data_IF_730634725049
#
_entry.id   IF_730634725049
#
_cell.length_a   1.000
_cell.length_b   1.000
_cell.length_c   1.000
_cell.angle_alpha   90.00
_cell.angle_beta   90.00
_cell.angle_gamma   90.00
#
_symmetry.space_group_name_H-M   'P 1'
#
loop_
_entity.id
_entity.type
_entity.pdbx_description
1 polymer ?
#
# COMPACT_ATOMS: atom_id res chain seq x y z
N UNK A 1 -13.82 -19.24 32.15
CA UNK A 1 -13.50 -20.37 31.21
C UNK A 1 -12.10 -20.08 30.95
N UNK A 2 -12.64 -19.34 29.50
CA UNK A 2 -11.72 -19.17 28.42
C UNK A 2 -10.28 -18.43 28.61
N UNK A 3 -10.76 -17.32 29.62
CA UNK A 3 -9.60 -16.43 29.99
C UNK A 3 -8.42 -17.23 31.32
N UNK A 4 -9.02 -18.38 31.99
CA UNK A 4 -8.09 -19.01 32.63
C UNK A 4 -7.13 -19.81 31.61
N UNK A 5 -7.92 -20.38 30.93
CA UNK A 5 -7.28 -21.41 29.86
C UNK A 5 -6.13 -20.88 28.83
N UNK A 6 -6.48 -19.72 28.50
CA UNK A 6 -5.17 -19.00 28.16
C UNK A 6 -4.10 -18.77 28.45
N UNK A 7 -4.56 -18.35 30.13
CA UNK A 7 -3.58 -18.02 31.14
C UNK A 7 -2.10 -19.40 31.31
N UNK A 8 -2.92 -20.25 31.37
CA UNK A 8 -2.75 -21.66 31.73
C UNK A 8 -1.60 -22.10 30.79
N UNK A 9 -2.43 -21.48 28.98
CA UNK A 9 -1.15 -22.15 28.04
C UNK A 9 -0.07 -21.46 27.83
N UNK A 10 -0.13 -20.07 28.30
CA UNK A 10 1.12 -19.03 28.26
C UNK A 10 1.91 -19.08 29.66
N UNK A 11 1.77 -19.72 30.92
CA UNK A 11 2.30 -20.08 31.73
C UNK A 11 3.05 -21.03 31.17
N UNK A 12 2.31 -22.47 30.85
CA UNK A 12 2.66 -23.79 30.10
C UNK A 12 3.97 -23.50 29.02
N UNK A 13 3.52 -22.73 28.10
CA UNK A 13 4.48 -22.32 27.19
C UNK A 13 5.66 -21.69 27.47
N UNK A 14 5.83 -20.78 28.54
CA UNK A 14 6.88 -19.84 29.15
C UNK A 14 7.38 -21.10 30.25
N UNK A 15 6.88 -21.89 30.33
CA UNK A 15 7.84 -23.20 31.10
C UNK A 15 8.67 -24.07 30.02
N UNK A 16 7.69 -24.62 28.98
CA UNK A 16 8.27 -24.83 27.83
C UNK A 16 10.04 -24.01 27.35
N UNK A 17 9.41 -22.79 27.17
CA UNK A 17 10.85 -22.16 26.61
C UNK A 17 12.00 -22.30 27.67
N UNK A 18 11.66 -22.16 28.82
CA UNK A 18 12.93 -22.83 30.22
C UNK A 18 13.35 -24.03 30.43
N UNK A 19 12.37 -24.91 29.96
CA UNK A 19 13.43 -26.16 30.14
C UNK A 19 14.04 -26.02 28.74
N UNK A 20 13.33 -25.52 27.48
CA UNK A 20 14.35 -25.63 26.09
C UNK A 20 15.60 -24.88 26.22
N UNK A 21 15.15 -23.42 26.90
CA UNK A 21 16.89 -23.06 27.27
C UNK A 21 17.54 -23.59 28.02
N UNK A 22 16.87 -24.35 29.30
CA UNK A 22 17.90 -25.27 29.78
C UNK A 22 18.42 -26.48 29.01
N UNK A 23 17.94 -26.55 28.10
CA UNK A 23 18.38 -27.67 27.26
C UNK A 23 19.64 -27.04 26.30
N UNK A 24 19.60 -25.99 25.46
CA UNK A 24 20.44 -25.26 25.41
C UNK A 24 21.65 -25.25 25.84
N UNK A 25 21.57 -24.45 26.91
CA UNK A 25 22.48 -24.59 27.68
C UNK A 25 23.29 -25.88 28.20
N UNK A 26 23.24 -26.66 28.39
CA UNK A 26 23.31 -28.52 28.54
C UNK A 26 24.10 -28.21 26.93
N UNK A 27 23.62 -27.98 26.08
CA UNK A 27 24.43 -28.31 24.80
C UNK A 27 25.52 -27.77 25.26
N UNK A 28 25.16 -26.28 24.90
CA UNK A 28 26.55 -25.38 24.66
C UNK A 28 27.63 -25.65 25.76
N UNK A 29 27.00 -26.07 26.93
CA UNK A 29 28.19 -26.63 27.65
C UNK A 29 29.18 -28.29 27.11
N UNK A 30 28.25 -28.92 27.29
CA UNK A 30 29.30 -30.16 25.94
C UNK A 30 29.33 -29.36 25.28
N UNK A 31 28.87 -28.61 24.08
CA UNK A 31 29.96 -28.42 22.93
C UNK A 31 31.62 -27.63 23.33
N UNK A 32 31.49 -26.68 24.18
CA UNK A 32 32.69 -26.13 24.99
C UNK A 32 33.75 -27.48 25.17
N UNK A 33 33.10 -28.67 26.06
CA UNK A 33 33.97 -29.14 26.40
C UNK A 33 34.49 -30.03 25.08
N UNK A 34 33.98 -30.41 24.07
CA UNK A 34 34.31 -31.19 22.91
C UNK A 34 35.28 -30.40 21.81
N UNK A 35 34.93 -28.67 21.96
CA UNK A 35 35.81 -27.95 21.39
C UNK A 35 37.23 -28.07 22.57
N UNK A 36 37.23 -27.83 23.36
CA UNK A 36 38.40 -28.02 24.10
C UNK A 36 39.00 -28.98 24.33
N UNK A 37 38.74 -30.74 24.18
CA UNK A 37 39.32 -31.65 23.63
C UNK A 37 39.76 -32.06 22.12
N UNK A 38 38.87 -31.28 21.32
CA UNK A 38 39.09 -31.11 20.07
C UNK A 38 40.56 -30.44 19.75
N UNK A 39 40.52 -28.90 20.09
CA UNK A 39 41.74 -28.24 20.48
C UNK A 39 43.04 -28.70 21.04
N UNK A 40 42.79 -29.27 22.21
CA UNK A 40 44.01 -30.39 22.81
C UNK A 40 44.27 -31.52 21.99
N UNK A 41 43.66 -32.32 20.92
CA UNK A 41 43.92 -32.85 20.17
C UNK A 41 45.07 -32.19 19.47
N UNK A 42 44.19 -31.16 18.36
CA UNK A 42 45.27 -29.82 17.73
C UNK A 42 46.59 -30.09 18.16
N UNK A 43 46.35 -29.28 19.52
CA UNK A 43 47.83 -28.94 20.12
C UNK A 43 48.74 -30.06 20.32
N UNK A 44 48.38 -31.39 20.60
CA UNK A 44 49.00 -32.48 19.97
C UNK A 44 49.81 -32.75 19.37
N UNK A 45 48.91 -32.91 17.98
CA UNK A 45 49.36 -32.80 16.77
C UNK A 45 50.08 -31.64 15.98
N UNK A 46 50.37 -30.84 16.48
CA UNK A 46 51.03 -29.45 16.40
C UNK A 46 52.81 -29.77 17.32
N UNK A 47 52.53 -30.55 18.28
CA UNK A 47 53.91 -30.77 18.40
C UNK A 47 54.19 -31.96 18.01
N UNK A 48 53.53 -32.76 17.45
CA UNK A 48 54.31 -34.34 17.19
C UNK A 48 55.05 -33.64 15.69
N UNK A 49 54.22 -32.42 14.90
CA UNK A 49 54.94 -32.10 13.96
C UNK A 49 53.80 -31.91 12.35
N UNK A 50 52.78 -32.78 12.85
CA UNK A 50 51.49 -32.65 12.30
C UNK A 50 50.83 -31.16 11.50
N UNK A 51 50.95 -30.58 11.26
CA UNK A 51 50.55 -28.88 10.98
C UNK A 51 48.97 -29.15 10.15
N UNK A 52 48.52 -29.68 9.13
CA UNK A 52 47.58 -30.04 8.38
C UNK A 52 46.19 -31.06 8.91
N UNK A 53 45.33 -30.13 8.39
CA UNK A 53 44.13 -30.83 8.81
C UNK A 53 43.30 -31.53 7.63
N UNK A 54 42.57 -32.61 8.14
CA UNK A 54 41.89 -33.40 6.67
C UNK A 54 40.91 -32.28 5.21
N UNK A 55 40.61 -31.77 6.18
CA UNK A 55 39.95 -30.74 4.82
C UNK A 55 40.97 -29.70 4.56
N UNK A 56 42.13 -29.49 4.92
CA UNK A 56 43.22 -28.57 4.36
C UNK A 56 44.24 -29.47 3.76
N UNK A 57 43.83 -30.71 3.50
CA UNK A 57 44.92 -32.21 2.96
C UNK A 57 43.89 -31.93 1.60
N UNK A 58 42.36 -32.15 1.68
CA UNK A 58 41.65 -32.10 0.40
C UNK A 58 41.36 -30.61 -0.06
N UNK A 59 41.51 -29.54 0.43
CA UNK A 59 41.53 -28.62 -0.62
C UNK A 59 43.08 -28.47 -1.28
N UNK A 60 43.99 -29.07 -0.88
CA UNK A 60 45.46 -29.39 -1.83
C UNK A 60 45.69 -30.19 -2.68
N UNK A 61 44.37 -31.29 -2.58
CA UNK A 61 44.23 -32.65 -3.55
C UNK A 61 43.50 -31.70 -4.29
N UNK A 62 42.28 -31.01 -4.19
CA UNK A 62 41.71 -29.92 -5.14
C UNK A 62 42.45 -29.15 -6.20
N UNK A 63 43.38 -28.16 -5.55
CA UNK A 63 44.14 -27.42 -5.74
C UNK A 63 45.00 -28.44 -6.69
N UNK A 64 45.61 -29.11 -6.50
CA UNK A 64 46.50 -29.82 -7.33
C UNK A 64 45.47 -30.78 -8.41
N UNK A 65 44.37 -30.91 -8.48
CA UNK A 65 43.39 -31.42 -9.84
C UNK A 65 43.54 -29.92 -10.54
N UNK A 66 42.66 -28.88 -10.08
CA UNK A 66 42.79 -27.63 -11.12
C UNK A 66 44.39 -27.34 -11.58
N UNK A 67 45.27 -27.53 -11.32
CA UNK A 67 46.70 -27.27 -11.71
C UNK A 67 46.92 -28.24 -12.70
N UNK A 68 46.92 -29.71 -12.31
CA UNK A 68 47.15 -30.14 -13.51
C UNK A 68 45.87 -30.18 -14.91
N UNK A 69 44.74 -29.92 -14.51
CA UNK A 69 43.51 -29.27 -15.29
C UNK A 69 44.47 -27.93 -16.18
N UNK A 70 44.88 -27.41 -15.44
CA UNK A 70 45.29 -25.80 -16.12
C UNK A 70 46.56 -26.34 -17.05
N UNK A 71 47.58 -26.87 -16.17
CA UNK A 71 48.84 -27.58 -17.39
C UNK A 71 48.24 -28.30 -18.46
N UNK A 72 47.23 -29.02 -18.43
CA UNK A 72 46.90 -29.64 -19.82
C UNK A 72 45.90 -28.78 -20.71
N UNK A 73 45.46 -27.65 -20.07
CA UNK A 73 44.99 -26.92 -20.82
C UNK A 73 46.60 -26.02 -21.78
N UNK A 74 47.19 -25.57 -20.69
CA UNK A 74 48.07 -24.80 -21.12
C UNK A 74 48.97 -25.74 -22.41
N UNK A 75 49.08 -27.43 -22.10
CA UNK A 75 49.97 -28.22 -23.23
C UNK A 75 48.96 -28.02 -24.06
N UNK A 76 47.78 -28.01 -24.32
CA UNK A 76 46.56 -28.44 -25.23
C UNK A 76 46.64 -26.62 -26.37
N UNK A 77 47.24 -25.42 -25.65
CA UNK A 77 47.05 -24.51 -26.09
C UNK A 77 48.55 -24.57 -26.74
N UNK A 78 49.70 -24.86 -25.90
CA UNK A 78 50.99 -25.25 -26.84
C UNK A 78 50.89 -26.25 -28.26
N UNK A 79 49.96 -27.24 -28.33
CA UNK A 79 50.07 -28.30 -29.46
C UNK A 79 49.48 -27.42 -30.70
N UNK A 80 48.55 -26.00 -30.62
CA UNK A 80 48.20 -25.38 -31.94
C UNK A 80 49.13 -24.44 -32.00
N UNK A 81 50.11 -24.08 -31.58
CA UNK A 81 51.33 -23.49 -31.71
C UNK A 81 52.40 -24.48 -32.40
N UNK A 82 52.14 -26.06 -32.82
CA UNK A 82 53.05 -26.99 -33.29
C UNK A 82 53.47 -26.28 -34.57
N UNK A 83 52.25 -26.26 -35.07
CA UNK A 83 52.43 -25.95 -36.84
C UNK A 83 53.04 -24.36 -37.20
N UNK A 84 53.47 -23.77 -36.06
CA UNK A 84 54.57 -22.63 -36.02
C UNK A 84 55.63 -22.74 -35.81
N UNK A 85 55.90 -23.90 -34.94
CA UNK A 85 57.57 -24.08 -34.02
C UNK A 85 58.30 -24.08 -34.97
N UNK A 86 58.63 -25.08 -36.19
CA UNK A 86 59.66 -25.56 -36.86
C UNK A 86 59.87 -24.60 -37.54
N UNK A 87 59.20 -23.30 -38.01
CA UNK A 87 59.83 -22.11 -38.48
C UNK A 87 60.17 -21.11 -37.83
N UNK A 88 59.57 -20.84 -36.52
CA UNK A 88 60.36 -20.33 -35.35
C UNK A 88 61.24 -20.76 -34.92
N UNK A 89 62.01 -22.49 -34.77
CA UNK A 89 63.22 -22.67 -34.76
C UNK A 89 64.33 -22.82 -36.37
N UNK A 90 63.93 -22.67 -37.26
CA UNK A 90 64.74 -21.86 -38.37
C UNK A 90 64.53 -20.29 -38.42
N UNK A 91 64.26 -19.53 -38.00
CA UNK A 91 64.25 -18.51 -37.80
C UNK A 91 65.53 -17.80 -38.80
N UNK A 92 66.84 -18.88 -38.88
CA UNK A 92 67.96 -17.70 -39.25
C UNK A 92 67.82 -18.40 -40.80
N UNK A 93 67.28 -19.06 -41.04
CA UNK A 93 67.04 -19.98 -42.48
C UNK A 93 66.09 -18.69 -43.09
N UNK A 94 64.97 -18.25 -42.47
CA UNK A 94 63.31 -17.65 -42.81
C UNK A 94 63.97 -16.20 -43.21
N UNK A 95 64.71 -15.80 -42.43
CA UNK A 95 65.50 -14.49 -42.42
C UNK A 95 66.60 -14.08 -44.26
N UNK A 96 67.36 -15.00 -43.98
CA UNK A 96 67.94 -15.42 -45.52
C UNK A 96 66.99 -15.60 -46.47
N UNK A 97 66.06 -16.46 -46.35
CA UNK A 97 65.02 -16.04 -47.41
C UNK A 97 64.10 -14.99 -47.62
N UNK A 98 63.93 -14.02 -46.73
CA UNK A 98 63.33 -12.81 -47.09
C UNK A 98 64.11 -11.95 -47.52
N UNK A 99 65.44 -11.85 -46.98
CA UNK A 99 66.76 -11.22 -47.73
C UNK A 99 66.81 -11.76 -49.41
N UNK A 100 67.04 -12.83 -49.20
CA UNK A 100 67.24 -13.12 -51.17
C UNK A 100 65.80 -12.74 -51.95
N UNK A 101 64.64 -12.96 -51.40
CA UNK A 101 63.33 -12.74 -52.04
C UNK A 101 63.24 -11.17 -51.88
N UNK A 102 63.88 -10.28 -51.07
CA UNK A 102 63.81 -8.21 -51.60
C UNK A 102 64.74 -8.09 -52.13
N UNK A 103 65.74 -8.36 -52.57
CA UNK A 103 67.01 -8.73 -53.20
C UNK A 103 66.86 -9.64 -54.91
N UNK A 104 65.75 -9.92 -54.29
CA UNK A 104 65.02 -10.35 -56.18
C UNK A 104 64.25 -9.56 -56.36
N UNK A 105 63.60 -8.99 -55.73
CA UNK A 105 62.30 -8.23 -56.41
C UNK A 105 63.08 -6.87 -56.30
N UNK A 106 64.31 -6.55 -55.81
CA UNK A 106 64.82 -5.12 -56.04
C UNK A 106 65.49 -5.48 -57.65
N UNK A 107 66.07 -6.82 -57.46
CA UNK A 107 66.63 -7.26 -59.05
C UNK A 107 65.59 -7.15 -60.36
N UNK A 108 64.05 -7.28 -59.99
CA UNK A 108 63.09 -7.76 -60.87
C UNK A 108 62.97 -6.32 -61.69
N UNK A 109 62.59 -5.06 -60.14
CA UNK A 109 62.37 -3.88 -60.85
C UNK A 109 63.20 -3.09 -61.71
N UNK A 110 64.48 -3.00 -61.41
CA UNK A 110 65.47 -2.81 -61.95
C UNK A 110 65.80 -3.13 -62.96
N UNK A 111 65.85 -4.51 -63.49
CA UNK A 111 65.73 -5.01 -64.79
C UNK A 111 64.51 -4.54 -65.80
N UNK A 112 63.49 -4.55 -65.36
CA UNK A 112 62.18 -4.36 -65.89
C UNK A 112 62.71 -2.19 -66.36
N UNK A 113 62.96 -1.45 -65.34
CA UNK A 113 63.29 -0.10 -65.65
C UNK A 113 64.77 -0.20 -66.50
N UNK A 114 66.23 -0.90 -66.04
CA UNK A 114 66.86 -1.44 -68.03
C UNK A 114 66.20 -1.62 -68.81
N UNK A 115 65.64 -2.44 -68.68
CA UNK A 115 65.11 -3.26 -70.16
C UNK A 115 64.10 -1.97 -71.22
N UNK A 116 63.42 -0.88 -70.14
CA UNK A 116 62.09 0.00 -70.34
C UNK A 116 63.16 1.38 -70.98
N UNK A 117 64.13 1.79 -70.29
CA UNK A 117 65.62 2.75 -70.85
C UNK A 117 66.14 2.23 -72.35
N UNK A 118 66.28 0.73 -72.64
CA UNK A 118 66.88 0.33 -73.79
C UNK A 118 65.59 1.09 -74.88
N UNK A 119 64.46 0.16 -74.55
CA UNK A 119 63.41 0.58 -75.49
C UNK A 119 63.20 1.88 -75.83
N UNK A 120 62.99 3.03 -74.61
CA UNK A 120 63.36 4.15 -74.68
C UNK A 120 64.26 4.45 -75.94
N UNK A 121 65.46 4.43 -75.31
CA UNK A 121 66.44 5.07 -75.87
C UNK A 121 66.92 4.32 -77.44
N UNK A 122 66.52 2.92 -78.00
CA UNK A 122 66.06 2.46 -79.43
C UNK A 122 64.86 3.75 -80.19
N UNK A 123 64.17 3.44 -79.52
CA UNK A 123 62.98 4.79 -79.98
C UNK A 123 63.79 6.54 -80.31
N UNK A 124 64.09 6.57 -79.51
CA UNK A 124 64.93 8.17 -79.76
C UNK A 124 65.75 8.09 -80.77
N UNK A 125 66.34 6.71 -80.88
CA UNK A 125 67.63 6.71 -81.62
C UNK A 125 66.89 6.33 -83.30
N UNK A 126 65.63 5.86 -83.33
CA UNK A 126 65.10 5.86 -84.41
C UNK A 126 64.45 6.92 -84.99
N UNK A 127 63.82 7.81 -84.37
CA UNK A 127 63.62 8.94 -84.34
C UNK A 127 64.35 10.40 -85.18
N UNK A 128 66.01 9.80 -84.45
CA UNK A 128 66.96 10.82 -84.86
C UNK A 128 67.19 10.04 -86.44
N UNK A 129 67.04 8.53 -86.48
CA UNK A 129 67.33 8.14 -87.79
C UNK A 129 66.42 8.59 -89.03
N UNK A 130 64.98 8.39 -88.25
CA UNK A 130 63.77 9.44 -89.06
C UNK A 130 63.76 10.82 -89.67
N UNK A 131 65.11 11.83 -88.92
CA UNK A 131 65.21 12.91 -89.25
C UNK A 131 66.41 13.13 -90.18
N UNK A 132 67.24 12.29 -89.59
CA UNK A 132 68.35 12.14 -90.95
C UNK A 132 67.84 11.71 -92.15
N UNK A 133 66.66 11.79 -92.65
CA UNK A 133 66.16 11.71 -93.58
C UNK A 133 65.68 12.90 -94.48
N UNK A 134 65.74 14.25 -93.71
CA UNK A 134 65.28 15.41 -94.01
C UNK A 134 67.30 16.15 -93.81
N UNK A 135 68.24 15.55 -93.67
CA UNK A 135 69.48 15.95 -93.66
C UNK A 135 70.04 16.06 -95.13
N UNK A 136 70.14 17.02 -95.66
CA UNK A 136 70.63 16.77 -97.22
C UNK A 136 71.97 16.75 -97.33
N UNK A 137 72.75 16.21 -96.68
CA UNK A 137 74.36 15.40 -96.54
C UNK A 137 74.02 13.80 -96.34
N UNK A 138 75.06 12.95 -96.80
CA UNK A 138 74.95 11.49 -96.90
C UNK A 138 75.88 11.53 -95.31
N UNK A 139 75.64 10.94 -94.52
CA UNK A 139 76.67 10.55 -93.00
C UNK A 139 77.27 9.60 -93.28
N UNK A 140 78.40 9.20 -93.11
CA UNK A 140 79.26 7.72 -93.51
C UNK A 140 78.55 6.95 -92.33
N UNK A 141 78.59 5.57 -92.35
CA UNK A 141 78.48 4.63 -91.24
C UNK A 141 79.24 4.44 -90.22
N UNK A 142 80.06 5.31 -89.99
CA UNK A 142 81.24 5.14 -88.74
C UNK A 142 81.06 6.13 -88.17
N UNK A 143 80.66 7.41 -88.61
CA UNK A 143 80.25 8.42 -88.00
C UNK A 143 78.80 8.44 -87.15
N UNK A 144 77.55 7.74 -88.13
CA UNK A 144 76.63 6.83 -87.20
C UNK A 144 76.59 6.31 -86.11
N UNK A 145 77.54 5.29 -86.04
CA UNK A 145 78.06 4.29 -84.81
C UNK A 145 78.49 5.06 -83.81
N UNK A 146 79.32 5.79 -84.38
CA UNK A 146 79.73 6.67 -83.36
C UNK A 146 79.09 7.44 -82.12
N UNK A 147 78.05 8.19 -83.08
CA UNK A 147 76.76 9.14 -82.42
C UNK A 147 75.86 8.18 -82.06
N UNK A 148 75.35 7.21 -82.31
CA UNK A 148 74.80 6.31 -82.08
C UNK A 148 75.20 5.95 -80.71
N UNK A 149 75.87 5.35 -80.10
CA UNK A 149 76.61 4.85 -79.38
C UNK A 149 77.17 6.30 -78.31
N UNK A 150 77.67 7.18 -78.88
CA UNK A 150 77.37 8.69 -77.75
C UNK A 150 76.86 8.96 -77.18
N UNK A 151 75.10 8.52 -78.03
CA UNK A 151 73.58 9.12 -77.43
C UNK A 151 73.09 7.53 -76.37
N UNK A 152 73.76 6.67 -76.77
CA UNK A 152 73.12 5.17 -75.93
C UNK A 152 73.73 5.69 -74.41
N UNK A 153 75.35 5.83 -74.63
CA UNK A 153 75.72 6.37 -73.39
C UNK A 153 75.51 7.86 -72.42
N UNK A 154 75.51 8.36 -73.14
CA UNK A 154 74.76 9.86 -72.69
C UNK A 154 73.18 9.76 -72.61
N UNK A 155 72.16 9.07 -73.09
CA UNK A 155 70.66 8.91 -72.51
C UNK A 155 70.95 8.03 -71.14
N UNK A 156 72.09 6.84 -71.03
CA UNK A 156 72.16 6.11 -69.65
C UNK A 156 72.60 6.87 -68.47
N UNK A 157 73.24 8.14 -68.93
CA UNK A 157 74.54 8.88 -68.12
C UNK A 157 73.46 9.88 -67.44
N UNK A 158 72.47 10.77 -68.03
CA UNK A 158 72.46 11.82 -67.55
C UNK A 158 70.65 11.58 -67.52
N UNK A 159 69.75 10.45 -67.96
CA UNK A 159 68.73 9.98 -67.78
C UNK A 159 68.07 9.54 -66.41
N UNK A 160 69.61 8.21 -66.55
CA UNK A 160 69.16 7.35 -65.48
C UNK A 160 70.70 6.90 -64.80
N UNK A 161 71.40 7.77 -64.28
CA UNK A 161 72.26 7.91 -63.32
C UNK A 161 72.02 7.57 -62.01
N UNK A 162 70.46 6.93 -61.61
CA UNK A 162 70.42 6.55 -60.03
C UNK A 162 69.74 4.82 -60.50
N UNK A 163 70.21 4.64 -61.90
CA UNK A 163 69.65 2.90 -62.02
C UNK A 163 71.09 2.47 -61.86
N UNK A 164 71.11 1.74 -60.97
CA UNK A 164 72.35 0.44 -60.51
C UNK A 164 72.27 -0.40 -61.44
N UNK A 165 73.60 -0.75 -61.78
CA UNK A 165 73.95 -1.56 -62.27
C UNK A 165 73.67 -3.35 -62.27
N UNK A 166 73.09 -3.89 -62.98
CA UNK A 166 72.94 -4.94 -62.97
C UNK A 166 74.20 -5.80 -62.27
N UNK A 167 74.60 -6.70 -60.98
CA UNK A 167 75.02 -7.58 -60.98
C UNK A 167 74.88 -8.75 -62.33
N UNK A 168 75.99 -9.22 -62.66
CA UNK A 168 75.83 -10.17 -64.05
C UNK A 168 75.72 -11.18 -63.46
N UNK A 169 76.11 -11.75 -62.08
CA UNK A 169 76.52 -12.48 -61.10
C UNK A 169 74.83 -13.06 -60.56
N UNK A 170 73.90 -12.19 -60.29
CA UNK A 170 72.94 -12.51 -59.50
C UNK A 170 71.83 -13.58 -59.79
N UNK A 171 71.64 -14.83 -59.26
CA UNK A 171 71.06 -15.87 -59.73
C UNK A 171 69.33 -15.80 -58.88
N UNK A 172 68.21 -15.12 -59.54
CA UNK A 172 67.13 -15.83 -59.21
C UNK A 172 66.91 -17.23 -58.84
N UNK A 173 66.28 -17.36 -57.14
CA UNK A 173 66.41 -18.88 -56.69
C UNK A 173 65.02 -19.28 -56.43
N UNK A 174 64.32 -18.09 -56.14
CA UNK A 174 62.22 -18.03 -55.57
C UNK A 174 61.72 -17.68 -56.80
N UNK A 175 61.96 -16.45 -57.00
CA UNK A 175 61.10 -15.88 -58.09
C UNK A 175 59.30 -15.74 -57.79
N UNK A 176 59.59 -15.17 -56.16
CA UNK A 176 57.63 -15.61 -55.61
C UNK A 176 57.23 -13.78 -56.50
N UNK A 177 55.98 -13.87 -56.59
CA UNK A 177 55.31 -13.18 -57.31
C UNK A 177 54.83 -11.86 -55.86
N UNK A 178 54.59 -10.64 -56.72
CA UNK A 178 54.35 -9.73 -55.79
C UNK A 178 53.70 -10.30 -53.76
N UNK A 179 52.52 -10.96 -54.46
CA UNK A 179 51.29 -11.62 -53.90
C UNK A 179 51.65 -12.85 -52.26
N UNK A 180 53.02 -13.55 -53.07
CA UNK A 180 53.86 -14.61 -52.24
C UNK A 180 54.83 -13.87 -51.37
N UNK A 181 55.13 -13.04 -51.81
CA UNK A 181 56.32 -12.33 -51.35
C UNK A 181 55.58 -11.73 -50.28
N UNK A 182 54.45 -10.95 -49.92
CA UNK A 182 53.68 -10.03 -49.34
C UNK A 182 53.37 -11.47 -48.17
N UNK A 183 52.53 -12.28 -48.48
CA UNK A 183 52.40 -13.92 -47.64
C UNK A 183 53.31 -14.24 -46.69
N UNK A 184 54.59 -14.20 -47.74
CA UNK A 184 55.48 -14.84 -47.04
C UNK A 184 56.09 -13.54 -45.51
N UNK A 185 55.80 -12.33 -45.45
CA UNK A 185 56.32 -11.02 -44.99
C UNK A 185 55.07 -10.97 -43.80
N UNK A 186 54.35 -11.30 -44.57
CA UNK A 186 52.58 -11.72 -42.98
C UNK A 186 53.07 -12.72 -42.24
N UNK A 187 53.82 -13.82 -42.73
CA UNK A 187 54.00 -15.18 -41.85
C UNK A 187 55.31 -14.76 -40.98
N UNK A 188 56.09 -14.44 -41.36
CA UNK A 188 57.48 -14.07 -40.94
C UNK A 188 56.93 -12.73 -39.82
N UNK A 189 56.29 -11.74 -40.16
CA UNK A 189 55.76 -10.57 -39.07
C UNK A 189 54.84 -11.44 -37.95
N UNK A 190 54.24 -12.47 -38.00
CA UNK A 190 52.87 -13.10 -37.36
C UNK A 190 53.96 -13.78 -36.42
N UNK A 191 55.38 -14.60 -37.02
CA UNK A 191 55.89 -15.62 -36.29
C UNK A 191 56.61 -14.41 -35.06
N UNK A 192 57.37 -13.24 -35.25
CA UNK A 192 58.16 -12.55 -35.01
C UNK A 192 57.29 -11.79 -33.78
N UNK A 193 56.11 -11.50 -34.02
CA UNK A 193 55.35 -11.11 -32.71
C UNK A 193 54.78 -11.69 -31.82
N UNK A 194 53.31 -12.40 -32.72
CA UNK A 194 52.33 -13.31 -32.02
C UNK A 194 52.94 -14.64 -31.35
N UNK A 195 53.41 -15.45 -32.56
CA UNK A 195 53.56 -16.27 -31.95
C UNK A 195 55.20 -16.55 -30.97
N UNK A 196 56.35 -15.40 -30.81
CA UNK A 196 56.73 -15.22 -29.88
C UNK A 196 56.38 -14.83 -28.46
N UNK A 197 55.34 -13.78 -28.09
CA UNK A 197 54.30 -13.54 -26.78
C UNK A 197 53.34 -14.61 -26.78
N UNK A 198 52.97 -15.33 -27.62
CA UNK A 198 51.84 -16.42 -27.04
C UNK A 198 52.75 -17.54 -26.11
N UNK A 199 54.17 -17.54 -26.97
CA UNK A 199 55.07 -18.97 -26.87
C UNK A 199 55.42 -18.46 -25.21
N UNK A 200 56.14 -17.30 -25.29
CA UNK A 200 56.43 -16.58 -23.78
C UNK A 200 55.46 -16.65 -22.57
N UNK A 201 54.44 -16.52 -22.80
CA UNK A 201 53.21 -16.57 -22.33
C UNK A 201 53.06 -17.83 -21.79
N UNK A 202 52.82 -18.49 -22.42
CA UNK A 202 52.62 -20.31 -22.31
C UNK A 202 53.33 -20.89 -21.20
N UNK A 203 54.95 -20.45 -21.81
CA UNK A 203 55.69 -21.31 -21.06
C UNK A 203 56.33 -20.78 -19.82
N UNK A 204 55.74 -19.42 -18.91
CA UNK A 204 55.85 -19.02 -18.18
C UNK A 204 54.85 -19.17 -17.24
N UNK A 205 53.52 -19.35 -17.94
CA UNK A 205 52.50 -19.96 -17.07
C UNK A 205 52.70 -21.23 -16.57
N UNK A 206 53.19 -22.31 -17.73
CA UNK A 206 53.45 -23.50 -17.43
C UNK A 206 54.27 -23.75 -16.52
N UNK A 207 55.66 -22.82 -16.49
CA UNK A 207 56.75 -22.99 -15.49
C UNK A 207 55.96 -22.64 -14.27
N UNK A 208 55.14 -21.65 -14.05
CA UNK A 208 54.90 -21.29 -12.86
C UNK A 208 54.07 -22.39 -12.29
N UNK A 209 52.81 -22.62 -12.51
CA UNK A 209 52.05 -23.65 -12.55
C UNK A 209 52.93 -25.31 -12.31
N UNK A 210 53.43 -25.35 -12.69
CA UNK A 210 54.60 -26.55 -12.71
C UNK A 210 55.16 -26.30 -11.28
N UNK A 211 55.89 -25.29 -10.89
CA UNK A 211 56.54 -24.92 -9.70
C UNK A 211 55.51 -25.25 -8.43
N UNK A 212 54.44 -24.71 -8.52
CA UNK A 212 53.31 -24.75 -7.82
C UNK A 212 52.72 -26.11 -7.50
N UNK A 213 52.40 -26.79 -8.49
CA UNK A 213 52.38 -28.44 -8.73
C UNK A 213 53.26 -29.07 -7.66
N UNK A 214 54.57 -29.11 -7.86
CA UNK A 214 55.67 -29.57 -7.27
C UNK A 214 56.02 -29.21 -5.94
N UNK A 215 55.24 -28.23 -5.36
CA UNK A 215 55.54 -27.98 -4.03
C UNK A 215 53.80 -27.95 -3.49
N UNK A 216 52.86 -28.25 -4.08
CA UNK A 216 51.66 -28.70 -3.55
C UNK A 216 52.11 -30.65 -3.36
N UNK A 217 52.19 -30.84 -4.39
CA UNK A 217 52.81 -32.41 -4.33
C UNK A 217 53.77 -32.94 -3.04
N UNK A 218 54.69 -31.95 -3.04
CA UNK A 218 55.63 -31.92 -1.64
C UNK A 218 55.05 -32.21 -0.19
N UNK A 219 53.82 -30.99 0.22
CA UNK A 219 52.75 -30.57 0.82
C UNK A 219 52.06 -32.19 1.15
N UNK A 220 51.81 -32.52 0.23
CA UNK A 220 51.03 -33.74 0.44
C UNK A 220 51.21 -34.94 1.03
N UNK A 221 52.32 -35.19 0.12
CA UNK A 221 53.34 -36.22 0.38
C UNK A 221 54.07 -36.29 1.87
N UNK A 222 54.56 -35.03 2.03
CA UNK A 222 54.94 -35.02 3.59
C UNK A 222 54.06 -35.07 4.88
N UNK A 223 52.61 -34.58 4.68
CA UNK A 223 51.18 -34.68 4.85
C UNK A 223 51.22 -36.14 5.10
N UNK A 224 51.40 -36.78 4.01
CA UNK A 224 50.36 -38.30 3.73
C UNK A 224 51.62 -39.82 4.39
N UNK A 225 52.78 -39.16 4.42
CA UNK A 225 54.21 -39.79 5.20
C UNK A 225 53.52 -39.92 6.99
N UNK A 226 53.22 -38.52 7.41
CA UNK A 226 52.45 -38.69 8.78
C UNK A 226 51.36 -39.19 9.20
N UNK A 227 50.66 -39.62 8.06
CA UNK A 227 49.75 -40.54 8.62
C UNK A 227 49.86 -41.92 8.77
N UNK A 228 50.71 -42.27 8.30
CA UNK A 228 51.21 -44.05 8.63
C UNK A 228 51.24 -44.29 10.08
N UNK A 229 51.43 -43.29 10.80
CA UNK A 229 51.40 -43.55 12.42
C UNK A 229 50.26 -43.71 12.86
N UNK A 230 50.34 -45.07 13.38
CA UNK A 230 49.11 -45.30 14.66
C UNK A 230 48.16 -44.30 15.07
N UNK A 231 49.23 -44.21 15.90
CA UNK A 231 48.54 -43.12 17.14
C UNK A 231 47.97 -41.74 16.55
N UNK A 232 48.71 -41.08 15.57
CA UNK A 232 48.33 -40.14 14.94
C UNK A 232 46.99 -40.59 14.17
N UNK A 233 46.85 -41.23 13.56
CA UNK A 233 45.24 -41.82 12.96
C UNK A 233 44.24 -41.78 13.51
N UNK A 234 44.91 -42.83 15.30
CA UNK A 234 43.68 -42.31 16.35
C UNK A 234 43.42 -41.25 16.85
N UNK A 235 44.17 -39.82 17.05
CA UNK A 235 43.95 -38.73 17.39
C UNK A 235 43.41 -37.90 16.68
N UNK A 236 43.38 -38.25 15.12
CA UNK A 236 42.71 -37.31 13.92
C UNK A 236 40.83 -38.27 13.64
N UNK A 237 40.92 -39.61 14.39
CA UNK A 237 39.36 -40.01 14.08
C UNK A 237 38.97 -39.12 15.71
N UNK A 238 40.15 -39.24 16.69
CA UNK A 238 39.03 -38.92 18.07
C UNK A 238 38.70 -37.45 17.63
N UNK A 239 39.34 -36.32 17.01
CA UNK A 239 39.23 -34.99 16.45
C UNK A 239 37.87 -34.73 15.56
N UNK A 240 37.78 -35.71 14.75
CA UNK A 240 36.71 -35.90 13.52
C UNK A 240 35.38 -36.30 14.25
N UNK A 241 35.54 -37.14 15.61
CA UNK A 241 34.35 -37.77 16.19
C UNK A 241 33.86 -36.23 17.19
N UNK A 242 34.91 -35.62 18.19
CA UNK A 242 34.35 -34.56 18.44
C UNK A 242 34.35 -33.23 17.78
N UNK A 243 34.70 -32.95 16.73
CA UNK A 243 33.91 -32.27 15.19
C UNK A 243 32.66 -32.32 14.86
N UNK A 244 32.20 -33.63 14.27
CA UNK A 244 31.06 -34.53 14.06
C UNK A 244 29.69 -33.82 15.28
N UNK A 245 30.77 -34.12 16.41
CA UNK A 245 29.86 -34.18 17.63
C UNK A 245 29.28 -33.12 17.91
N UNK A 246 29.89 -31.31 17.74
CA UNK A 246 30.18 -30.37 17.55
C UNK A 246 28.88 -29.64 16.99
N UNK A 247 29.27 -30.13 15.47
CA UNK A 247 28.38 -29.89 14.29
C UNK A 247 26.54 -30.42 14.87
N UNK A 248 26.52 -31.79 15.25
CA UNK A 248 25.18 -32.25 15.49
C UNK A 248 24.69 -31.45 16.90
N UNK A 249 25.48 -30.90 17.94
CA UNK A 249 25.25 -30.06 19.03
C UNK A 249 24.73 -28.92 18.15
N UNK A 250 24.92 -27.56 17.00
CA UNK A 250 24.90 -26.58 16.82
C UNK A 250 23.50 -26.92 15.95
N UNK A 251 23.08 -28.00 14.92
CA UNK A 251 21.92 -27.87 14.30
C UNK A 251 21.37 -28.40 15.53
N UNK A 252 21.26 -28.76 16.48
CA UNK A 252 20.29 -29.75 17.44
C UNK A 252 19.82 -28.12 18.61
N UNK A 253 21.01 -27.07 18.86
CA UNK A 253 20.65 -26.18 18.94
C UNK A 253 19.78 -24.92 18.41
N UNK A 254 20.02 -25.49 16.76
CA UNK A 254 19.32 -24.44 15.86
C UNK A 254 17.29 -24.75 15.88
N UNK A 255 17.47 -26.10 16.28
CA UNK A 255 16.62 -26.54 16.23
C UNK A 255 15.89 -26.38 17.62
N UNK A 256 16.25 -26.26 18.30
CA UNK A 256 15.63 -25.63 19.85
C UNK A 256 15.43 -24.36 20.06
N UNK A 257 16.17 -23.55 19.35
CA UNK A 257 16.27 -21.68 19.15
C UNK A 257 14.79 -21.83 18.02
N UNK A 258 14.55 -22.48 16.86
CA UNK A 258 13.48 -22.04 16.08
C UNK A 258 12.25 -22.50 16.52
N UNK A 259 11.97 -23.56 18.13
CA UNK A 259 11.18 -23.87 18.42
C UNK A 259 10.57 -23.12 19.61
N UNK A 260 11.83 -22.21 20.86
CA UNK A 260 12.03 -21.56 20.96
C UNK A 260 10.78 -20.13 20.25
N UNK A 261 11.45 -19.54 19.49
CA UNK A 261 10.73 -19.24 18.58
C UNK A 261 9.08 -19.18 18.19
N UNK A 262 8.66 -20.43 17.90
CA UNK A 262 7.28 -21.17 17.23
C UNK A 262 6.62 -20.48 19.20
N UNK A 263 7.14 -20.84 20.26
CA UNK A 263 6.37 -20.75 21.42
C UNK A 263 6.29 -19.21 21.53
N UNK A 264 7.40 -18.70 21.56
CA UNK A 264 7.24 -17.17 21.64
C UNK A 264 6.00 -16.79 20.92
N UNK A 265 5.93 -16.91 19.59
CA UNK A 265 4.60 -16.29 19.06
C UNK A 265 3.57 -16.98 19.17
N UNK A 266 3.44 -18.06 19.57
CA UNK A 266 2.16 -18.68 20.11
C UNK A 266 1.76 -17.82 21.50
N UNK A 267 2.65 -17.45 22.57
CA UNK A 267 2.60 -16.72 23.58
C UNK A 267 2.04 -14.88 23.24
N UNK A 268 2.54 -14.66 22.23
CA UNK A 268 2.41 -13.05 21.40
C UNK A 268 0.87 -13.53 21.32
N UNK A 269 0.20 -14.73 20.33
CA UNK A 269 -1.17 -14.72 20.00
C UNK A 269 -2.27 -14.82 20.69
N UNK A 270 -1.59 -15.90 21.83
CA UNK A 270 -2.09 -16.16 23.35
C UNK A 270 -2.19 -14.19 24.26
N UNK A 271 -1.57 -13.86 24.27
CA UNK A 271 -1.87 -12.61 24.88
C UNK A 271 -2.71 -11.33 24.37
N UNK A 272 -2.54 -11.29 23.54
CA UNK A 272 -3.52 -10.47 22.31
C UNK A 272 -5.04 -10.74 22.75
N UNK A 273 -5.04 -12.25 22.37
CA UNK A 273 -6.76 -13.07 22.84
C UNK A 273 -7.07 -12.61 24.24
N UNK A 274 -5.97 -12.64 25.32
CA UNK A 274 -6.32 -12.22 26.56
C UNK A 274 -6.62 -10.98 26.67
N UNK A 275 -6.13 -10.17 25.89
CA UNK A 275 -6.37 -8.47 25.96
C UNK A 275 -8.07 -8.35 25.40
N UNK A 276 -8.23 -9.34 24.47
CA UNK A 276 -9.02 -8.78 23.84
C UNK A 276 -10.21 -9.49 24.47
N UNK A 277 -10.23 -10.43 25.31
CA UNK A 277 -11.42 -10.94 26.10
C UNK A 277 -11.26 -10.02 27.10
N UNK A 278 -10.31 -9.57 28.08
CA UNK A 278 -10.74 -8.59 28.82
C UNK A 278 -11.67 -7.53 28.58
N UNK A 279 -11.32 -6.67 27.22
CA UNK A 279 -12.00 -5.73 26.68
C UNK A 279 -13.54 -5.87 26.89
N UNK A 280 -13.86 -6.99 26.06
CA UNK A 280 -14.68 -7.45 26.21
C UNK A 280 -15.59 -8.13 27.55
N UNK A 281 -15.01 -8.24 28.71
CA UNK A 281 -15.45 -8.33 30.29
C UNK A 281 -15.42 -6.90 30.44
N UNK A 282 -15.11 -5.85 30.27
CA UNK A 282 -15.12 -4.76 31.33
C UNK A 282 -15.96 -3.96 30.18
N UNK A 283 -15.83 -3.98 28.75
CA UNK A 283 -17.66 -3.22 27.77
C UNK A 283 -19.15 -4.31 28.23
N UNK A 284 -18.88 -5.40 29.10
CA UNK A 284 -20.16 -5.88 28.85
C UNK A 284 -20.38 -5.66 30.85
N UNK A 285 -19.39 -4.74 31.78
CA UNK A 285 -19.68 -4.80 32.92
C UNK A 285 -19.99 -3.27 32.36
N UNK A 286 -19.77 -2.38 31.81
CA UNK A 286 -20.39 -1.39 31.52
C UNK A 286 -21.62 -0.92 31.03
N UNK A 287 -21.59 -1.85 30.28
CA UNK A 287 -22.99 -1.99 30.10
C UNK A 287 -24.27 -2.35 31.01
N UNK A 288 -23.88 -3.34 31.57
CA UNK A 288 -24.45 -3.85 32.74
C UNK A 288 -24.95 -2.97 34.11
N UNK A 289 -23.90 -2.12 34.08
CA UNK A 289 -24.14 -0.56 35.45
C UNK A 289 -25.01 0.44 34.66
N UNK A 290 -24.60 0.70 33.13
CA UNK A 290 -25.86 1.38 32.58
C UNK A 290 -26.79 1.45 32.45
N UNK A 291 -27.24 -0.16 32.04
CA UNK A 291 -28.87 -1.10 32.25
C UNK A 291 -29.34 -1.05 33.58
N UNK A 292 -28.62 -1.16 34.71
CA UNK A 292 -28.85 -0.88 35.84
C UNK A 292 -29.39 0.68 36.42
N UNK A 293 -28.78 1.61 35.80
CA UNK A 293 -29.12 3.15 35.63
C UNK A 293 -30.39 3.23 35.25
N UNK A 294 -30.39 2.85 34.11
CA UNK A 294 -31.36 3.09 32.90
C UNK A 294 -32.65 1.95 33.38
N UNK A 295 -32.85 1.45 34.19
CA UNK A 295 -34.18 0.46 35.00
C UNK A 295 -34.25 1.25 36.08
N UNK A 296 -33.21 2.07 36.79
CA UNK A 296 -34.02 3.25 37.94
C UNK A 296 -34.20 4.24 37.81
N UNK A 297 -34.09 4.81 36.40
CA UNK A 297 -34.90 5.74 35.62
C UNK A 297 -36.10 5.68 35.57
N UNK A 298 -36.13 4.56 34.48
CA UNK A 298 -37.24 3.72 34.34
C UNK A 298 -38.50 3.96 35.36
N UNK A 299 -37.51 3.19 36.84
CA UNK A 299 -38.57 2.97 37.73
C UNK A 299 -39.02 4.56 38.31
N UNK A 300 -38.03 5.62 38.38
CA UNK A 300 -38.75 6.55 38.63
C UNK A 300 -39.42 7.69 37.83
N UNK A 301 -39.31 7.61 36.72
CA UNK A 301 -40.37 7.94 35.48
C UNK A 301 -41.38 7.38 36.02
N UNK A 302 -41.62 6.00 35.84
CA UNK A 302 -43.13 5.42 36.38
C UNK A 302 -43.83 5.65 37.02
N UNK A 303 -43.22 6.07 38.47
CA UNK A 303 -43.67 6.90 39.76
C UNK A 303 -44.22 8.26 39.13
N UNK A 304 -43.25 8.32 38.86
CA UNK A 304 -43.14 10.40 38.38
C UNK A 304 -44.58 10.33 37.33
N UNK A 305 -45.17 9.74 36.55
CA UNK A 305 -46.07 9.50 35.46
C UNK A 305 -47.53 9.40 36.13
N UNK A 306 -47.38 8.45 37.07
CA UNK A 306 -48.05 7.98 38.05
C UNK A 306 -48.67 9.49 39.27
N UNK A 307 -47.82 9.69 39.90
CA UNK A 307 -48.29 10.91 40.39
C UNK A 307 -48.71 12.12 39.92
N UNK A 308 -48.21 12.29 38.22
CA UNK A 308 -48.55 13.62 37.51
C UNK A 308 -49.90 13.30 37.18
N UNK A 309 -50.26 12.20 37.07
CA UNK A 309 -51.69 11.64 36.61
C UNK A 309 -52.75 11.84 37.64
N UNK A 310 -52.55 11.63 38.76
CA UNK A 310 -53.44 11.72 39.85
C UNK A 310 -53.29 13.25 40.42
N UNK A 311 -52.41 14.38 40.38
CA UNK A 311 -52.09 15.35 40.66
C UNK A 311 -53.17 15.95 39.56
N UNK A 312 -53.04 15.29 38.32
CA UNK A 312 -54.27 16.33 37.14
C UNK A 312 -55.62 15.75 37.19
N UNK A 313 -55.58 14.49 37.65
CA UNK A 313 -56.58 14.31 37.61
C UNK A 313 -57.56 15.00 39.38
N UNK A 314 -57.04 14.79 40.39
CA UNK A 314 -57.52 15.95 40.96
C UNK A 314 -57.72 17.68 41.21
N UNK A 315 -56.87 18.40 40.06
CA UNK A 315 -56.94 19.53 39.34
C UNK A 315 -57.85 19.40 38.71
N UNK A 316 -58.18 18.69 37.77
CA UNK A 316 -59.33 18.97 36.95
C UNK A 316 -60.94 18.42 37.84
N UNK A 317 -60.94 18.01 38.46
CA UNK A 317 -61.68 17.47 39.31
C UNK A 317 -62.31 18.59 40.50
N UNK A 318 -61.61 19.31 41.19
CA UNK A 318 -61.42 20.95 41.29
C UNK A 318 -61.87 21.96 40.34
N UNK A 319 -61.16 21.83 39.43
CA UNK A 319 -61.95 23.35 38.05
C UNK A 319 -63.14 22.70 37.71
N UNK A 320 -63.64 21.26 37.59
CA UNK A 320 -64.54 21.18 37.04
C UNK A 320 -65.69 21.85 38.18
N UNK A 321 -65.63 21.40 39.69
CA UNK A 321 -66.84 21.99 40.54
C UNK A 321 -66.59 23.59 40.84
N UNK A 322 -65.65 24.47 41.12
CA UNK A 322 -65.69 25.77 40.85
C UNK A 322 -66.21 26.04 39.49
N UNK A 323 -65.97 25.78 38.12
CA UNK A 323 -66.90 26.13 37.19
C UNK A 323 -68.57 25.85 37.31
N UNK A 324 -68.83 24.39 37.65
CA UNK A 324 -70.34 24.52 37.84
C UNK A 324 -70.44 24.78 38.77
N UNK A 325 -70.24 25.14 39.94
CA UNK A 325 -70.60 25.84 41.28
C UNK A 325 -70.98 27.76 40.31
N UNK A 326 -70.08 28.25 39.61
CA UNK A 326 -70.02 29.73 39.61
C UNK A 326 -71.36 29.46 38.38
N UNK A 327 -71.39 28.30 37.35
CA UNK A 327 -72.40 28.99 36.46
C UNK A 327 -74.06 28.32 36.75
N UNK A 328 -73.86 27.16 37.47
CA UNK A 328 -75.50 26.42 37.85
C UNK A 328 -76.18 27.99 38.80
N UNK A 329 -77.35 27.83 38.81
CA UNK A 329 -78.21 28.49 39.40
C UNK A 329 -78.56 28.34 40.99
N UNK A 330 -78.67 26.77 40.69
CA UNK A 330 -78.77 25.93 41.78
C UNK A 330 -77.89 25.57 42.89
N UNK A 331 -77.58 26.84 43.56
CA UNK A 331 -76.38 26.76 44.51
C UNK A 331 -76.20 25.35 45.34
N UNK A 332 -75.37 24.66 45.21
CA UNK A 332 -75.11 23.36 46.38
C UNK A 332 -75.39 21.84 45.43
N UNK A 333 -76.39 22.26 44.06
CA UNK A 333 -76.69 21.16 43.43
C UNK A 333 -75.77 19.72 43.06
N UNK A 334 -74.31 20.31 43.31
CA UNK A 334 -73.47 19.39 42.44
C UNK A 334 -72.06 19.93 43.74
N UNK A 335 -71.59 18.45 44.51
CA UNK A 335 -71.29 18.95 46.25
C UNK A 335 -69.75 18.08 45.38
N UNK A 336 -69.42 17.54 45.33
CA UNK A 336 -68.30 16.80 44.20
C UNK A 336 -68.18 16.51 42.94
N UNK A 337 -66.96 16.11 42.21
CA UNK A 337 -66.86 15.60 41.03
C UNK A 337 -65.87 14.41 41.08
N UNK A 338 -66.03 13.65 40.30
CA UNK A 338 -65.38 12.29 40.24
C UNK A 338 -64.98 12.38 38.82
N UNK A 339 -63.10 12.09 38.74
CA UNK A 339 -62.99 11.91 36.76
C UNK A 339 -62.46 10.50 37.27
N UNK A 340 -63.23 9.28 36.43
CA UNK A 340 -62.69 8.38 36.23
C UNK A 340 -61.88 8.25 35.16
N UNK A 341 -60.23 7.73 35.21
CA UNK A 341 -59.64 7.59 33.82
C UNK A 341 -59.53 6.11 33.54
N UNK A 342 -59.83 5.40 32.96
CA UNK A 342 -60.15 4.26 32.27
C UNK A 342 -58.04 3.83 32.48
N UNK A 343 -57.89 2.62 32.63
CA UNK A 343 -56.00 2.05 32.67
C UNK A 343 -55.79 2.17 31.50
N UNK A 344 -56.61 2.28 30.57
CA UNK A 344 -55.58 2.65 29.09
C UNK A 344 -55.45 4.08 28.59
N UNK A 345 -55.79 4.92 29.02
CA UNK A 345 -56.21 6.59 28.99
C UNK A 345 -56.98 6.86 28.40
N UNK A 346 -57.67 6.14 27.42
CA UNK A 346 -58.51 6.87 26.39
C UNK A 346 -60.23 6.80 26.63
N UNK A 347 -60.42 6.35 27.98
CA UNK A 347 -61.91 7.43 27.90
C UNK A 347 -61.76 7.94 29.58
N UNK A 348 -62.09 8.97 29.61
CA UNK A 348 -62.35 10.25 30.93
C UNK A 348 -63.77 10.24 31.23
N UNK A 349 -64.70 9.20 32.02
CA UNK A 349 -65.47 9.14 32.69
C UNK A 349 -65.85 10.12 33.94
N UNK A 350 -66.48 11.23 33.40
CA UNK A 350 -66.69 12.31 34.98
C UNK A 350 -68.37 11.90 35.25
N UNK A 351 -68.17 11.89 37.08
CA UNK A 351 -69.01 11.47 37.48
C UNK A 351 -69.12 12.66 38.99
N UNK A 352 -71.00 13.03 38.92
CA UNK A 352 -71.20 14.24 39.51
C UNK A 352 -72.22 13.58 40.89
N UNK A 353 -71.78 14.35 41.94
CA UNK A 353 -72.78 13.50 43.38
C UNK A 353 -73.18 15.11 43.81
N UNK A 354 -74.17 14.67 44.47
CA UNK A 354 -74.94 15.85 45.17
C UNK A 354 -74.86 15.45 46.93
N UNK A 355 -74.88 16.50 47.37
CA UNK A 355 -74.75 16.57 49.11
C UNK A 355 -75.19 15.88 49.90
N UNK A 356 -75.75 14.53 49.32
CA UNK A 356 -75.85 13.26 49.67
C UNK A 356 -75.07 12.26 49.78
N UNK A 357 -73.91 12.56 48.47
CA UNK A 357 -72.91 11.53 47.70
C UNK A 357 -73.60 10.53 46.85
N UNK A 358 -74.90 10.75 46.66
CA UNK A 358 -75.60 9.58 45.69
C UNK A 358 -75.10 10.38 44.27
N UNK A 359 -74.93 9.69 43.22
CA UNK A 359 -74.36 10.09 41.75
C UNK A 359 -75.87 10.74 41.00
N UNK A 360 -75.22 12.10 40.64
CA UNK A 360 -76.26 12.65 39.57
C UNK A 360 -76.46 11.86 38.17
N UNK A 361 -77.75 11.22 38.05
CA UNK A 361 -77.85 10.49 36.41
C UNK A 361 -77.86 11.83 35.20
N UNK A 362 -76.81 11.91 34.24
CA UNK A 362 -76.74 12.76 33.64
C UNK A 362 -78.16 12.88 32.25
N UNK A 363 -78.84 11.86 32.45
CA UNK A 363 -80.21 11.52 31.70
C UNK A 363 -81.13 12.12 32.50
N UNK A 364 -80.80 12.84 33.63
CA UNK A 364 -81.64 13.48 34.48
C UNK A 364 -81.83 14.85 34.26
N UNK A 365 -80.71 15.48 33.78
CA UNK A 365 -80.30 17.23 33.75
C UNK A 365 -81.48 17.83 32.75
N UNK A 366 -81.83 19.00 32.94
CA UNK A 366 -82.46 19.39 32.17
C UNK A 366 -81.68 20.28 30.63
N UNK A 367 -82.63 20.53 29.55
CA UNK A 367 -81.26 21.00 28.62
C UNK A 367 -80.67 22.23 28.73
N UNK A 368 -81.08 22.73 29.65
CA UNK A 368 -80.18 23.64 29.96
C UNK A 368 -79.16 23.66 31.03
N UNK A 369 -79.61 22.61 32.35
CA UNK A 369 -78.24 22.39 32.54
C UNK A 369 -77.46 21.42 32.38
N UNK A 370 -77.58 20.50 31.12
CA UNK A 370 -76.83 19.77 30.21
C UNK A 370 -76.10 20.66 29.45
N UNK A 371 -76.05 21.65 28.93
CA UNK A 371 -75.49 23.25 28.62
C UNK A 371 -74.25 23.70 29.11
N UNK A 372 -74.75 24.17 30.53
CA UNK A 372 -74.01 24.37 31.14
C UNK A 372 -73.13 23.61 32.39
N UNK A 373 -72.96 22.05 32.26
CA UNK A 373 -72.36 21.22 32.39
C UNK A 373 -71.12 20.96 31.18
N UNK A 374 -72.06 21.23 30.05
CA UNK A 374 -70.74 21.41 28.68
C UNK A 374 -69.95 22.32 28.86
N UNK A 375 -70.61 22.91 29.03
CA UNK A 375 -69.32 25.04 29.61
C UNK A 375 -68.67 24.80 30.42
N UNK A 376 -68.77 24.27 31.55
CA UNK A 376 -68.09 24.17 32.55
C UNK A 376 -67.16 23.42 32.40
N UNK A 377 -67.10 22.22 31.76
CA UNK A 377 -65.97 21.17 31.45
C UNK A 377 -65.34 21.63 30.37
N UNK A 378 -65.63 22.39 28.88
CA UNK A 378 -64.59 22.85 28.74
C UNK A 378 -64.12 24.21 28.75
N UNK A 379 -64.31 24.88 29.70
CA UNK A 379 -63.55 25.74 30.65
C UNK A 379 -62.45 25.26 31.40
N UNK A 380 -63.13 24.31 32.46
CA UNK A 380 -62.24 23.58 33.49
C UNK A 380 -61.14 22.72 32.65
N UNK A 381 -61.23 22.07 31.52
CA UNK A 381 -59.93 21.66 30.44
C UNK A 381 -59.10 22.54 29.33
N UNK A 382 -59.97 23.97 29.15
CA UNK A 382 -59.16 24.64 28.57
C UNK A 382 -58.18 25.60 29.85
N UNK A 383 -58.57 25.47 31.38
CA UNK A 383 -57.46 26.05 31.87
C UNK A 383 -56.72 25.10 32.59
N UNK A 384 -57.07 23.80 32.62
CA UNK A 384 -56.17 22.40 32.99
C UNK A 384 -55.12 22.42 32.01
N UNK A 385 -55.54 22.73 30.59
CA UNK A 385 -54.12 22.76 29.17
C UNK A 385 -53.54 24.33 29.15
N UNK A 386 -52.26 24.29 29.37
CA UNK A 386 -51.60 25.17 29.27
C UNK A 386 -51.79 25.49 27.57
N UNK A 387 -52.31 25.20 26.81
CA UNK A 387 -52.49 25.52 25.71
C UNK A 387 -54.05 26.51 24.98
N UNK A 388 -53.28 27.84 24.41
CA UNK A 388 -54.26 29.12 24.29
C UNK A 388 -54.99 28.43 22.87
N UNK A 389 -56.35 28.27 23.48
CA UNK A 389 -57.46 27.88 22.33
C UNK A 389 -58.79 28.71 21.64
N UNK A 390 -58.57 29.46 20.95
CA UNK A 390 -60.10 30.12 20.44
C UNK A 390 -61.29 29.15 20.15
N UNK A 391 -62.26 29.74 21.04
CA UNK A 391 -63.29 29.34 21.03
C UNK A 391 -64.69 29.88 19.88
N UNK A 392 -64.81 29.21 19.14
CA UNK A 392 -65.84 29.47 18.39
C UNK A 392 -67.31 28.73 19.02
N UNK A 393 -68.43 29.67 19.28
CA UNK A 393 -69.47 29.35 19.72
C UNK A 393 -70.77 29.62 18.86
N UNK A 394 -71.31 28.45 17.98
CA UNK A 394 -72.22 28.87 17.32
C UNK A 394 -73.62 28.87 18.08
N UNK A 395 -74.60 29.29 17.81
CA UNK A 395 -75.91 30.04 18.64
C UNK A 395 -75.73 30.15 20.23
N UNK A 396 -75.33 30.67 20.47
CA UNK A 396 -74.77 30.82 22.18
C UNK A 396 -75.73 31.11 22.87
N UNK A 397 -76.98 31.61 22.67
CA UNK A 397 -78.19 31.75 23.45
C UNK A 397 -78.87 30.32 23.68
N UNK A 398 -79.13 29.33 22.73
CA UNK A 398 -80.15 28.30 22.16
C UNK A 398 -80.27 27.67 23.88
N UNK A 399 -81.41 27.53 23.90
CA UNK A 399 -82.17 26.46 25.32
C UNK A 399 -81.35 27.12 26.71
N UNK A 400 -80.75 28.27 26.90
CA UNK A 400 -80.52 28.58 27.84
C UNK A 400 -81.89 29.49 28.59
N UNK A 401 -82.30 29.34 29.81
CA UNK A 401 -83.10 30.07 30.48
C UNK A 401 -82.65 31.45 30.54
N UNK A 402 -83.14 32.55 31.06
CA UNK A 402 -82.86 34.09 31.54
C UNK A 402 -81.77 33.60 32.13
N UNK A 403 -81.97 33.10 33.77
CA UNK A 403 -81.12 33.30 34.74
C UNK A 403 -79.78 32.39 34.44
N UNK A 404 -79.49 31.23 33.61
CA UNK A 404 -78.48 30.82 32.82
C UNK A 404 -78.11 31.77 32.13
N UNK A 405 -78.91 32.15 30.98
CA UNK A 405 -78.15 33.07 29.77
C UNK A 405 -77.49 34.03 30.57
N UNK A 406 -78.00 34.96 31.59
CA UNK A 406 -76.96 36.25 32.66
C UNK A 406 -75.64 35.50 33.00
N UNK A 407 -75.84 33.98 33.52
CA UNK A 407 -74.90 33.64 34.37
C UNK A 407 -73.33 33.37 33.26
N UNK A 408 -73.81 32.51 31.91
CA UNK A 408 -72.88 32.67 31.21
C UNK A 408 -72.52 33.58 29.91
N UNK A 409 -72.87 34.79 30.19
CA UNK A 409 -72.65 35.72 29.17
C UNK A 409 -71.43 36.70 30.40
N UNK A 410 -72.13 36.89 31.73
CA UNK A 410 -70.95 37.39 32.16
C UNK A 410 -69.26 37.13 32.81
N UNK A 411 -70.02 35.31 33.55
CA UNK A 411 -69.19 34.70 33.94
C UNK A 411 -67.98 33.18 32.58
N UNK A 412 -68.76 33.03 31.54
CA UNK A 412 -68.59 32.08 30.89
C UNK A 412 -67.79 32.71 29.44
N UNK A 413 -68.63 33.16 28.50
CA UNK A 413 -68.15 34.03 27.33
C UNK A 413 -67.08 34.74 27.62
N UNK A 414 -66.43 35.76 28.81
CA UNK A 414 -65.53 36.84 28.97
C UNK A 414 -64.26 35.35 29.35
N UNK A 415 -64.58 34.58 29.90
CA UNK A 415 -63.11 34.09 30.72
C UNK A 415 -63.03 32.58 29.61
N UNK A 416 -63.71 32.39 29.24
CA UNK A 416 -63.59 30.76 28.49
C UNK A 416 -62.36 30.37 27.70
N UNK A 417 -61.89 31.33 26.90
CA UNK A 417 -60.73 31.82 26.21
C UNK A 417 -59.71 33.07 26.11
N UNK A 418 -58.82 32.87 25.95
CA UNK A 418 -58.15 34.45 25.52
C UNK A 418 -59.18 34.99 24.42
N UNK A 419 -59.27 34.37 23.06
CA UNK A 419 -60.31 34.58 22.03
C UNK A 419 -61.81 34.02 21.97
N UNK A 420 -62.77 34.47 21.56
CA UNK A 420 -64.33 33.96 21.59
C UNK A 420 -64.74 34.54 20.59
N UNK A 421 -65.05 33.94 19.98
CA UNK A 421 -66.27 34.18 18.84
C UNK A 421 -67.18 33.64 18.63
N UNK A 422 -68.54 34.71 18.73
CA UNK A 422 -70.00 34.07 18.79
C UNK A 422 -70.09 34.65 17.67
N UNK A 423 -71.31 33.49 17.35
CA UNK A 423 -72.19 34.01 16.47
C UNK A 423 -73.61 33.43 16.18
N UNK A 424 -74.41 34.81 17.27
CA UNK A 424 -75.52 34.96 17.72
C UNK A 424 -76.21 35.54 16.86
N UNK A 425 -78.01 34.83 16.73
CA UNK A 425 -79.21 35.14 16.09
C UNK A 425 -79.57 36.53 16.82
N UNK A 426 -79.44 37.72 16.46
CA UNK A 426 -80.12 38.74 17.18
C UNK A 426 -82.05 39.16 17.25
N UNK A 427 -82.20 39.23 18.05
CA UNK A 427 -83.23 39.24 17.88
C UNK A 427 -83.76 38.26 18.91
N UNK A 428 -83.69 36.92 17.73
CA UNK A 428 -84.18 35.82 18.40
C UNK A 428 -83.29 34.39 19.81
N UNK A 429 -82.15 34.85 19.36
CA UNK A 429 -81.14 34.07 20.61
C UNK A 429 -80.27 35.43 21.68
N UNK A 430 -80.30 36.44 21.05
CA UNK A 430 -79.12 36.90 21.57
C UNK A 430 -80.34 38.47 21.65
N UNK A 431 -81.04 38.99 22.79
CA UNK A 431 -81.84 39.81 22.75
C UNK A 431 -81.14 41.07 23.52
N UNK A 432 -81.88 42.21 23.36
CA UNK A 432 -81.18 43.73 23.30
C UNK A 432 -80.70 44.07 24.60
N UNK A 433 -81.25 43.59 25.80
CA UNK A 433 -81.17 43.27 27.18
C UNK A 433 -79.64 42.51 27.59
N UNK A 434 -79.72 41.30 26.80
CA UNK A 434 -78.73 40.66 26.96
C UNK A 434 -77.46 40.67 25.93
N UNK A 435 -77.17 41.51 24.91
CA UNK A 435 -76.30 42.33 24.11
C UNK A 435 -75.72 43.42 25.51
N UNK A 436 -76.56 44.00 26.00
CA UNK A 436 -76.14 45.03 26.54
C UNK A 436 -74.88 44.57 27.81
N UNK A 437 -75.59 43.23 28.19
CA UNK A 437 -74.64 42.88 29.29
C UNK A 437 -72.91 42.31 28.76
N UNK A 438 -73.59 41.94 27.36
CA UNK A 438 -72.09 41.68 26.88
C UNK A 438 -71.49 42.88 26.13
N UNK A 439 -72.35 43.89 26.00
CA UNK A 439 -71.29 45.15 25.46
C UNK A 439 -70.22 45.45 25.32
N UNK A 440 -69.90 45.62 27.11
CA UNK A 440 -68.45 46.29 27.39
C UNK A 440 -67.36 45.34 27.08
N UNK A 441 -67.79 44.32 26.91
CA UNK A 441 -66.39 42.97 26.82
C UNK A 441 -66.20 42.60 25.01
N UNK A 442 -67.19 43.54 24.47
CA UNK A 442 -67.23 42.91 23.06
C UNK A 442 -65.79 43.57 22.30
N UNK A 443 -65.08 43.51 21.80
CA UNK A 443 -63.89 44.11 20.88
C UNK A 443 -64.18 44.42 19.74
N UNK A 444 -64.98 43.87 19.07
CA UNK A 444 -65.68 43.92 17.46
C UNK A 444 -66.31 43.24 17.59
N UNK A 445 -67.23 43.73 16.08
CA UNK A 445 -68.21 43.46 16.09
C UNK A 445 -69.12 43.56 14.20
N UNK A 446 -69.31 42.04 14.04
CA UNK A 446 -69.23 42.12 11.90
C UNK A 446 -70.97 41.85 12.40
N UNK A 447 -71.22 41.78 11.35
CA UNK A 447 -73.31 41.81 10.67
C UNK A 447 -72.41 40.76 9.45
N UNK A 448 -73.09 39.51 9.00
CA UNK A 448 -72.98 39.07 8.37
C UNK A 448 -74.20 39.17 6.80
N UNK A 449 -74.32 40.00 6.24
CA UNK A 449 -74.61 40.60 5.37
C UNK A 449 -74.95 39.51 3.86
N UNK A 450 -76.41 38.92 3.64
CA UNK A 450 -76.10 38.26 2.50
C UNK A 450 -77.30 38.70 1.55
N UNK A 451 -76.13 39.22 0.70
CA UNK A 451 -76.47 40.15 -0.61
C UNK A 451 -77.07 39.87 -2.01
N UNK A 452 -76.53 38.28 -1.88
CA UNK A 452 -77.39 37.16 -2.75
C UNK A 452 -77.67 35.80 -2.82
N UNK A 453 -78.18 34.85 -3.35
CA UNK A 453 -78.05 33.51 -2.88
C UNK A 453 -76.74 32.68 -2.51
N UNK A 454 -76.12 33.10 -3.00
CA UNK A 454 -74.63 32.25 -3.17
C UNK A 454 -73.57 33.03 -2.58
N UNK A 455 -73.93 34.57 -1.93
CA UNK A 455 -72.64 35.37 -1.58
C UNK A 455 -73.29 36.28 -0.11
N UNK A 456 -72.30 36.08 0.56
CA UNK A 456 -71.99 36.89 1.66
C UNK A 456 -71.18 38.01 1.92
N UNK A 457 -71.19 39.40 2.56
CA UNK A 457 -69.90 40.15 3.19
C UNK A 457 -70.17 39.87 4.70
N UNK A 458 -69.07 40.06 5.46
CA UNK A 458 -68.93 41.04 6.99
C UNK A 458 -68.68 42.46 6.36
N UNK A 459 -69.71 42.95 6.79
CA UNK A 459 -69.98 44.53 7.29
C UNK A 459 -69.60 44.60 8.72
N UNK A 460 -68.15 45.60 8.88
CA UNK A 460 -67.94 45.77 10.07
C UNK A 460 -68.92 46.65 11.16
N UNK A 461 -69.49 46.56 12.28
CA UNK A 461 -70.20 47.63 12.75
C UNK A 461 -69.41 47.81 14.60
N UNK A 462 -69.47 49.08 14.42
CA UNK A 462 -69.10 49.52 15.93
C UNK A 462 -70.36 48.43 17.20
N UNK A 463 -69.29 47.72 18.20
CA UNK A 463 -70.15 47.31 19.18
C UNK A 463 -71.31 47.98 19.71
N UNK A 464 -71.03 49.18 19.92
CA UNK A 464 -72.29 50.28 20.54
C UNK A 464 -73.63 50.32 19.84
N UNK A 465 -73.34 49.95 18.65
CA UNK A 465 -74.45 50.25 17.13
C UNK A 465 -74.65 49.06 16.75
N UNK A 466 -74.67 47.69 17.36
CA UNK A 466 -74.61 46.63 16.62
C UNK A 466 -76.30 46.46 16.13
N UNK A 467 -77.08 46.42 17.25
CA UNK A 467 -78.49 45.96 17.41
C UNK A 467 -78.79 46.98 16.08
N UNK A 468 -78.51 48.13 16.48
CA UNK A 468 -79.45 49.61 15.50
C UNK A 468 -78.49 48.96 14.51
N UNK A 469 -77.63 49.09 13.50
CA UNK A 469 -77.22 48.58 12.41
C UNK A 469 -77.87 46.99 11.61
N UNK A 470 -77.77 46.82 12.47
CA UNK A 470 -78.74 45.33 12.34
C UNK A 470 -79.79 45.79 11.92
N UNK A 471 -80.75 46.16 12.58
CA UNK A 471 -82.15 46.70 12.82
C UNK A 471 -82.67 47.61 10.93
N UNK A 472 -81.73 48.50 10.74
CA UNK A 472 -81.40 49.32 9.89
C UNK A 472 -80.66 48.53 8.40
N UNK A 473 -80.19 47.75 8.49
CA UNK A 473 -80.21 46.68 7.33
C UNK A 473 -81.37 45.68 7.06
N UNK A 474 -82.23 45.38 7.72
CA UNK A 474 -83.33 44.45 7.70
C UNK A 474 -84.33 44.90 7.74
N UNK A 475 -84.79 46.25 8.05
CA UNK A 475 -86.05 47.12 8.47
C UNK A 475 -86.77 46.84 6.79
N UNK A 476 -87.56 45.37 6.91
CA UNK A 476 -88.48 45.78 5.67
C UNK A 476 -89.51 45.02 6.31
#
# INVERSE_FOLDING_TARGET
AELNQINANIDNSQLEIDEVEQQIQDLNEEKIEKVSASNDIQRKLIQEGNHMTVEQLNELKEQEYELNESISELQNQLKDLFDLIPFGLAGENLMMVSQQLSDEKNYRENKYVQENVGEKTKKILDDIEAEKKNFPKVIETDIRNFYEEQISKLVKKHFFKDVPEIPTTFKTLHDFSDSETNEFKVLLNGLRLSFKESFKRINNEYSKSKIQLDSIRRKVRDAEKDADDEYISGLRNEKEKNDKRVFSIDNEVYDLREKIGGLKNDIKTFKQRQEELRKKIDDSRKYGDKDKKAQDIIGKLKIFIKSFKEEKKKSLESNILSELNILMHKKGFIKSVAVDINQSGDDVDINLFDSRKEKIDKGSLSMGERQMYASALLKALVDESDIEFPVFIDSPMQKFDRDHARNVINEFYPNVSKQVVLFPLLHKELTVSEYDLLQDKVIKAYIIHNYSTDASKFLPSPPKDLIKTYDELYAD
#
